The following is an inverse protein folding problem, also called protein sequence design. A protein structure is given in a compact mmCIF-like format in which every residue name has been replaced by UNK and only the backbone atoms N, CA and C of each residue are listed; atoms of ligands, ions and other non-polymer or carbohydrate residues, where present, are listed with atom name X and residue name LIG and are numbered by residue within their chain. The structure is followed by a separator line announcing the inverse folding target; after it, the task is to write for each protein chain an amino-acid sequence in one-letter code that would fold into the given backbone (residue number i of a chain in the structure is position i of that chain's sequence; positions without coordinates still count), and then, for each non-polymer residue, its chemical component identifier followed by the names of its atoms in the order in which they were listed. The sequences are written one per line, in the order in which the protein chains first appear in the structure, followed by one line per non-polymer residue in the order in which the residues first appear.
data_IF_631137481241
#
_entry.id   IF_631137481241
#
_cell.length_a   1.000
_cell.length_b   1.000
_cell.length_c   1.000
_cell.angle_alpha   90.00
_cell.angle_beta   90.00
_cell.angle_gamma   90.00
#
_symmetry.space_group_name_H-M   'P 1'
#
loop_
_entity.id
_entity.type
_entity.pdbx_description
1 polymer ?
#
# COMPACT_ATOMS: atom_id res chain seq x y z
N UNK A 1 -23.25 -49.17 -36.13
CA UNK A 1 -22.51 -48.34 -36.14
C UNK A 1 -22.58 -47.54 -34.61
N UNK A 2 -20.81 -47.46 -33.92
CA UNK A 2 -21.04 -47.64 -32.74
C UNK A 2 -20.84 -45.70 -32.07
N UNK A 3 -21.80 -45.56 -31.66
CA UNK A 3 -21.95 -44.20 -30.90
C UNK A 3 -20.89 -44.19 -29.65
N UNK A 4 -20.00 -43.24 -29.98
CA UNK A 4 -18.86 -42.76 -29.23
C UNK A 4 -19.34 -41.77 -28.21
N UNK A 5 -18.78 -42.34 -26.44
CA UNK A 5 -19.56 -41.59 -25.57
C UNK A 5 -18.53 -40.76 -25.36
N UNK A 6 -18.56 -39.12 -25.47
CA UNK A 6 -18.33 -37.96 -25.17
C UNK A 6 -18.24 -37.77 -23.66
N UNK A 7 -17.23 -37.78 -22.92
CA UNK A 7 -17.22 -37.19 -21.48
C UNK A 7 -16.46 -36.10 -21.68
N UNK A 8 -16.88 -34.74 -21.71
CA UNK A 8 -16.38 -33.59 -21.55
C UNK A 8 -16.45 -33.55 -19.90
N UNK A 9 -15.28 -34.15 -19.30
CA UNK A 9 -15.28 -33.43 -18.02
C UNK A 9 -14.53 -32.23 -18.09
N UNK A 10 -15.80 -31.33 -17.81
CA UNK A 10 -15.15 -29.63 -17.42
C UNK A 10 -14.24 -29.50 -15.97
N UNK A 11 -12.81 -29.02 -16.73
CA UNK A 11 -11.91 -28.80 -15.21
C UNK A 11 -12.63 -27.52 -15.19
N UNK A 12 -12.82 -27.84 -14.16
CA UNK A 12 -14.01 -26.16 -13.15
C UNK A 12 -12.58 -25.81 -12.77
N UNK A 13 -11.43 -25.11 -13.18
CA UNK A 13 -9.75 -24.56 -12.94
C UNK A 13 -10.70 -23.50 -11.54
N UNK A 14 -10.51 -23.74 -10.22
CA UNK A 14 -10.76 -22.86 -9.12
C UNK A 14 -10.84 -21.29 -9.18
N UNK A 15 -12.08 -20.84 -9.50
CA UNK A 15 -12.06 -19.98 -8.95
C UNK A 15 -11.63 -19.51 -7.79
N UNK A 16 -10.57 -19.33 -6.97
CA UNK A 16 -10.20 -18.88 -5.77
C UNK A 16 -11.39 -17.74 -5.21
N UNK A 17 -12.84 -18.31 -4.11
CA UNK A 17 -13.14 -17.44 -3.94
C UNK A 17 -13.21 -16.56 -3.09
N UNK A 18 -13.45 -15.10 -3.58
CA UNK A 18 -13.42 -14.19 -2.58
C UNK A 18 -13.42 -14.33 -1.12
N UNK A 19 -13.02 -15.07 -0.35
CA UNK A 19 -13.31 -14.93 1.04
C UNK A 19 -13.40 -13.57 1.62
N UNK A 20 -14.68 -13.07 2.06
CA UNK A 20 -14.36 -12.01 2.73
C UNK A 20 -13.69 -12.27 4.22
N UNK A 21 -12.24 -12.55 4.01
CA UNK A 21 -11.95 -12.70 5.05
C UNK A 21 -12.20 -10.95 6.56
N UNK A 22 -13.36 -11.15 6.87
CA UNK A 22 -13.63 -10.24 7.78
C UNK A 22 -13.09 -9.80 8.90
N UNK A 23 -11.84 -10.66 9.28
CA UNK A 23 -10.76 -10.71 10.00
C UNK A 23 -10.58 -9.08 10.13
N UNK A 24 -10.58 -8.34 9.73
CA UNK A 24 -10.19 -6.90 10.03
C UNK A 24 -11.14 -6.50 11.11
N UNK A 25 -12.39 -6.61 11.38
CA UNK A 25 -13.34 -6.35 12.26
C UNK A 25 -12.70 -6.93 13.52
N UNK A 26 -12.22 -7.80 13.91
CA UNK A 26 -11.41 -7.99 15.13
C UNK A 26 -10.26 -7.66 15.34
N UNK A 27 -9.57 -7.07 14.49
CA UNK A 27 -8.14 -6.52 14.44
C UNK A 27 -7.73 -5.63 16.31
N UNK A 28 -7.34 -5.98 16.70
CA UNK A 28 -6.81 -5.26 17.59
C UNK A 28 -5.44 -4.25 17.75
N UNK A 29 -5.06 -4.03 16.82
CA UNK A 29 -4.08 -3.18 16.79
C UNK A 29 -3.87 -3.51 14.66
N UNK A 30 -3.06 -1.93 14.71
CA UNK A 30 -2.57 -1.92 13.07
C UNK A 30 -1.26 -3.17 12.69
N UNK A 31 -1.00 -3.52 13.74
CA UNK A 31 0.72 -4.56 13.79
C UNK A 31 -0.12 -5.95 13.05
N UNK A 32 -1.63 -6.91 13.15
CA UNK A 32 -1.94 -7.73 12.79
C UNK A 32 -2.33 -7.51 11.09
N UNK A 33 -1.97 -6.57 10.84
CA UNK A 33 -1.92 -5.77 9.45
C UNK A 33 -0.80 -5.87 8.29
N UNK A 34 -1.07 -6.76 6.94
CA UNK A 34 0.01 -6.39 6.11
C UNK A 34 -0.33 -5.74 4.89
N UNK A 35 0.59 -5.17 3.81
CA UNK A 35 0.03 -4.70 2.65
C UNK A 35 1.55 -4.81 1.99
N UNK A 36 1.15 -4.80 0.34
CA UNK A 36 2.74 -4.51 -0.46
C UNK A 36 3.13 -3.09 -0.23
N UNK A 37 4.48 -3.04 -0.60
CA UNK A 37 5.16 -1.92 -0.63
C UNK A 37 4.74 -1.46 -1.59
N UNK A 38 5.43 -0.19 -2.68
CA UNK A 38 5.29 0.34 -3.43
C UNK A 38 6.17 -0.32 -4.64
N UNK A 39 6.36 -1.23 -4.28
CA UNK A 39 7.63 -1.95 -5.05
C UNK A 39 6.92 -3.47 -5.13
N UNK A 40 5.86 -3.46 -4.72
CA UNK A 40 4.80 -5.12 -4.68
C UNK A 40 5.47 -6.02 -3.44
N UNK A 41 6.40 -5.98 -2.65
CA UNK A 41 6.57 -6.66 -1.72
C UNK A 41 5.88 -6.84 -0.27
N UNK A 42 5.35 -8.00 -0.04
CA UNK A 42 4.51 -8.02 1.16
C UNK A 42 5.20 -7.38 2.85
N UNK A 43 4.74 -6.42 3.11
CA UNK A 43 5.15 -5.93 4.14
C UNK A 43 3.91 -6.23 5.51
N UNK A 44 5.15 -6.96 6.23
CA UNK A 44 4.51 -7.22 8.08
C UNK A 44 4.32 -5.80 8.63
N UNK A 45 3.36 -4.77 9.22
CA UNK A 45 3.05 -4.49 9.70
C UNK A 45 3.45 -4.27 11.60
N UNK A 46 3.99 -5.34 11.74
CA UNK A 46 4.40 -5.94 13.03
C UNK A 46 5.70 -5.02 12.98
N UNK A 47 6.61 -4.69 11.95
CA UNK A 47 7.99 -3.95 12.25
C UNK A 47 7.89 -2.72 12.80
N UNK A 48 6.87 -1.78 12.66
CA UNK A 48 6.20 -0.62 13.37
C UNK A 48 5.67 -0.82 14.75
N UNK A 49 6.24 -2.16 15.14
CA UNK A 49 6.19 -1.88 16.49
C UNK A 49 6.86 -1.04 17.95
N UNK A 50 6.41 -0.78 19.00
CA UNK A 50 7.10 0.45 19.78
C UNK A 50 7.34 1.72 18.85
N UNK A 51 6.71 1.98 17.49
CA UNK A 51 7.12 3.44 16.67
C UNK A 51 5.98 4.43 16.87
N UNK A 52 5.97 5.49 17.24
CA UNK A 52 5.43 6.10 16.87
C UNK A 52 4.79 6.33 15.35
N UNK A 53 4.15 6.12 14.51
CA UNK A 53 3.61 5.74 13.12
C UNK A 53 2.77 6.94 12.75
N UNK A 54 2.97 7.38 11.98
CA UNK A 54 1.75 8.35 10.97
C UNK A 54 1.63 7.22 9.81
N UNK A 55 0.24 7.04 9.58
CA UNK A 55 -0.03 6.11 8.27
C UNK A 55 -0.73 7.95 7.79
N UNK A 56 -0.69 7.51 6.13
CA UNK A 56 -1.49 9.03 5.28
C UNK A 56 -1.69 8.46 3.96
N UNK A 57 -2.88 8.96 3.64
CA UNK A 57 -3.23 8.64 2.07
C UNK A 57 -2.44 9.68 1.07
N UNK A 58 -1.95 9.55 0.07
CA UNK A 58 -1.20 10.60 -0.70
C UNK A 58 -1.56 10.94 -1.91
N UNK A 59 -1.35 12.02 -2.56
CA UNK A 59 -1.82 12.39 -3.82
C UNK A 59 -0.56 12.93 -4.28
N UNK A 60 0.07 13.19 -6.02
CA UNK A 60 0.95 13.59 -6.66
C UNK A 60 0.64 14.32 -7.30
N UNK A 61 -0.84 14.40 -7.94
CA UNK A 61 -1.22 16.01 -8.51
C UNK A 61 -2.40 16.69 -7.77
N UNK A 62 -2.04 16.70 -6.45
CA UNK A 62 -3.16 17.46 -5.65
C UNK A 62 -2.57 19.29 -5.57
N UNK A 63 -3.01 20.20 -5.44
CA UNK A 63 -2.26 21.67 -5.12
C UNK A 63 -1.42 21.83 -3.72
N UNK A 64 -1.95 20.49 -3.15
CA UNK A 64 -1.35 20.60 -1.38
C UNK A 64 -0.44 19.75 -2.05
N UNK A 65 0.05 18.68 -2.77
CA UNK A 65 1.02 17.89 -2.75
C UNK A 65 2.45 18.09 -2.61
N UNK A 66 2.89 19.73 -3.19
CA UNK A 66 3.95 20.25 -2.66
C UNK A 66 4.17 20.27 -0.98
N UNK A 67 2.89 20.90 -0.47
CA UNK A 67 3.33 21.33 0.57
C UNK A 67 3.08 19.87 1.79
N UNK A 68 2.52 19.29 1.81
CA UNK A 68 2.72 18.01 2.39
C UNK A 68 3.40 17.02 2.37
N UNK A 69 4.28 16.88 1.48
CA UNK A 69 5.31 15.78 0.71
C UNK A 69 6.42 16.83 1.84
N UNK A 70 6.60 17.89 1.17
CA UNK A 70 7.86 18.84 2.26
C UNK A 70 7.78 18.82 3.69
N UNK A 71 6.42 19.09 4.42
CA UNK A 71 6.76 18.96 5.50
C UNK A 71 6.44 17.41 6.31
N UNK A 72 6.51 16.41 5.55
CA UNK A 72 6.21 15.11 5.87
C UNK A 72 7.81 14.90 5.77
N UNK A 73 9.01 14.51 4.83
CA UNK A 73 9.82 14.68 4.38
C UNK A 73 10.59 15.57 5.85
N UNK A 74 10.22 16.59 5.94
CA UNK A 74 10.84 17.60 7.10
C UNK A 74 10.94 16.81 7.93
N UNK A 75 9.50 16.44 8.88
CA UNK A 75 9.08 15.95 9.87
C UNK A 75 9.70 14.54 10.25
N UNK A 76 10.00 12.88 9.18
CA UNK A 76 10.76 12.47 9.47
C UNK A 76 12.18 12.49 9.57
N UNK A 77 12.48 13.23 8.90
CA UNK A 77 14.42 13.84 8.70
C UNK A 77 14.24 14.73 10.02
N UNK A 78 13.41 14.82 11.13
CA UNK A 78 13.79 15.37 12.46
C UNK A 78 13.78 14.12 12.92
N UNK A 79 12.67 13.48 13.03
CA UNK A 79 12.31 12.63 14.47
C UNK A 79 12.29 11.21 14.01
N UNK A 80 13.19 10.62 13.22
CA UNK A 80 13.05 9.05 12.76
C UNK A 80 13.54 7.99 13.49
N UNK A 81 15.14 8.90 13.37
CA UNK A 81 16.39 7.90 14.56
C UNK A 81 16.30 9.04 16.03
N UNK A 82 16.01 9.98 16.07
CA UNK A 82 16.07 10.50 17.38
C UNK A 82 14.67 10.27 17.91
N UNK A 83 13.78 9.88 17.94
CA UNK A 83 12.44 9.61 18.24
C UNK A 83 11.69 8.16 18.21
N UNK A 84 12.13 7.48 16.85
CA UNK A 84 11.34 6.51 16.45
C UNK A 84 9.91 6.56 15.43
N UNK A 85 10.32 8.16 14.93
CA UNK A 85 9.34 7.99 14.04
C UNK A 85 9.01 7.16 12.79
N UNK A 86 7.72 6.82 12.22
CA UNK A 86 7.63 5.90 11.19
C UNK A 86 6.70 6.41 10.53
N UNK A 87 6.70 6.85 9.23
CA UNK A 87 5.57 7.20 8.18
C UNK A 87 5.09 6.15 7.12
N UNK A 88 4.00 5.74 7.34
CA UNK A 88 3.59 4.82 6.28
C UNK A 88 2.73 6.22 5.28
N UNK A 89 2.84 6.03 3.80
CA UNK A 89 1.96 6.90 2.94
C UNK A 89 1.53 5.21 1.84
N UNK A 90 0.58 6.10 1.50
CA UNK A 90 -0.69 5.22 0.86
C UNK A 90 -1.14 5.66 -0.03
N UNK A 91 -0.32 5.76 -1.49
CA UNK A 91 -0.97 6.27 -3.13
C UNK A 91 -2.66 6.18 -2.75
N UNK A 92 -3.56 6.66 -3.22
CA UNK A 92 -4.67 6.74 -3.62
C UNK A 92 -5.32 7.25 -4.86
N UNK A 93 -6.10 6.63 -5.57
CA UNK A 93 -6.32 7.59 -6.46
C UNK A 93 -7.90 7.88 -6.34
N UNK A 94 -8.53 7.89 -5.07
CA UNK A 94 -9.63 7.85 -5.23
C UNK A 94 -10.65 9.11 -4.85
N UNK A 95 -9.22 10.07 -4.71
CA UNK A 95 -9.73 11.13 -4.26
C UNK A 95 -9.55 12.37 -5.77
N UNK A 96 -10.40 12.50 -6.10
CA UNK A 96 -10.40 13.05 -7.56
C UNK A 96 -9.41 12.86 -8.66
N UNK A 97 -9.40 11.55 -8.55
CA UNK A 97 -8.51 11.11 -9.78
C UNK A 97 -6.59 11.77 -9.62
N UNK A 98 -6.46 12.11 -8.35
CA UNK A 98 -5.43 12.76 -8.48
C UNK A 98 -3.78 11.47 -8.22
N UNK A 99 -4.17 10.59 -8.29
CA UNK A 99 -2.67 9.49 -8.52
C UNK A 99 -3.00 8.56 -9.76
N UNK A 100 -2.63 9.03 -10.82
CA UNK A 100 -3.17 8.36 -11.97
C UNK A 100 -1.89 7.40 -12.46
N UNK A 101 -1.24 7.72 -11.98
CA UNK A 101 0.35 7.18 -11.82
C UNK A 101 0.51 6.04 -11.55
N UNK A 102 1.75 4.82 -12.34
CA UNK A 102 2.22 3.48 -11.96
C UNK A 102 2.61 3.92 -10.69
N UNK A 103 3.25 3.05 -9.86
CA UNK A 103 3.71 2.95 -8.74
C UNK A 103 5.24 3.35 -8.38
N UNK A 104 5.79 2.81 -10.00
CA UNK A 104 7.10 3.04 -9.62
C UNK A 104 7.39 4.72 -10.57
N UNK A 105 6.24 5.35 -10.96
CA UNK A 105 6.26 6.72 -11.48
C UNK A 105 6.10 7.38 -10.09
N UNK A 106 5.38 7.22 -9.24
CA UNK A 106 4.95 7.65 -7.42
C UNK A 106 6.28 7.96 -6.91
N UNK A 107 6.58 6.34 -7.02
CA UNK A 107 8.25 6.28 -6.40
C UNK A 107 9.21 7.18 -6.44
N UNK A 108 9.34 7.44 -8.00
CA UNK A 108 10.16 8.18 -8.62
C UNK A 108 10.32 9.66 -8.36
N UNK A 109 8.76 9.90 -8.41
CA UNK A 109 8.40 11.39 -8.32
C UNK A 109 8.75 11.87 -7.12
N UNK A 110 8.10 11.27 -5.77
CA UNK A 110 8.29 11.50 -4.66
C UNK A 110 9.50 11.68 -4.05
N UNK A 111 10.32 10.78 -4.43
CA UNK A 111 12.17 10.45 -4.27
C UNK A 111 12.79 12.09 -4.73
N UNK A 112 12.60 11.61 -6.27
CA UNK A 112 12.78 13.18 -6.83
C UNK A 112 12.80 14.28 -6.30
N UNK A 113 11.48 14.76 -5.87
CA UNK A 113 10.76 16.02 -5.74
C UNK A 113 10.91 16.15 -4.24
N UNK A 114 10.85 15.31 -2.90
CA UNK A 114 10.62 15.57 -2.00
C UNK A 114 11.49 14.52 -1.03
N UNK A 115 12.63 13.76 -1.45
CA UNK A 115 13.51 13.22 -1.16
C UNK A 115 13.28 12.02 -0.06
N UNK A 116 12.23 11.72 -0.49
CA UNK A 116 11.07 11.20 0.60
C UNK A 116 12.02 9.26 0.91
N UNK A 117 12.05 8.79 2.24
CA UNK A 117 12.83 7.86 2.65
C UNK A 117 12.10 7.07 3.70
N UNK A 118 10.75 7.43 3.76
CA UNK A 118 9.83 6.38 4.71
C UNK A 118 9.39 5.67 3.54
N UNK A 119 8.51 4.61 3.96
CA UNK A 119 7.84 3.79 3.58
C UNK A 119 7.07 4.08 2.68
N UNK A 120 6.57 3.58 1.98
CA UNK A 120 5.47 4.05 0.71
C UNK A 120 4.85 2.54 0.54
N UNK A 121 3.47 2.65 0.16
CA UNK A 121 2.48 1.10 0.24
C UNK A 121 1.91 1.49 -1.23
N UNK A 122 1.31 0.09 -1.43
CA UNK A 122 0.24 0.32 -3.02
C UNK A 122 -1.19 -0.49 -2.33
#
# INVERSE_FOLDING_TARGET
MLTLTFAATLLVAGLAEANSDESWKNAKSIYEFRALDIDGNKVDFNKYRDHVTLIVNVTSKCTLTQEHYTKLSALYHKYSESKGLRIMAFPTNDFAKQEPWAELEIKEFVKKQFNVTFDMFS
#
